data_IF_816663822924
#
_entry.id   IF_816663822924
#
_cell.length_a   1.000
_cell.length_b   1.000
_cell.length_c   1.000
_cell.angle_alpha   90.00
_cell.angle_beta   90.00
_cell.angle_gamma   90.00
#
_symmetry.space_group_name_H-M   'P 1'
#
loop_
_entity.id
_entity.type
_entity.pdbx_description
1 polymer ?
#
# COMPACT_ATOMS: atom_id res chain seq x y z
N UNK A 1 -10.17 -12.73 -8.56
CA UNK A 1 -10.45 -12.18 -7.22
C UNK A 1 -11.22 -10.28 -7.91
N UNK A 2 -11.95 -9.47 -7.63
CA UNK A 2 -12.21 -8.19 -8.02
C UNK A 2 -10.76 -7.35 -7.08
N UNK A 3 -10.22 -6.00 -7.54
CA UNK A 3 -8.97 -5.23 -7.07
C UNK A 3 -9.63 -4.75 -5.98
N UNK A 4 -11.16 -4.12 -5.86
CA UNK A 4 -12.06 -3.33 -4.91
C UNK A 4 -12.05 -4.28 -3.77
N UNK A 5 -12.08 -5.59 -3.99
CA UNK A 5 -12.15 -6.80 -2.47
C UNK A 5 -10.78 -7.23 -2.00
N UNK A 6 -9.78 -6.83 -2.88
CA UNK A 6 -8.07 -7.04 -2.40
C UNK A 6 -7.84 -5.79 -1.84
N UNK A 7 -8.05 -4.49 -1.99
CA UNK A 7 -8.03 -3.47 -1.63
C UNK A 7 -8.48 -3.42 0.08
N UNK A 8 -9.92 -3.60 0.40
CA UNK A 8 -10.26 -3.59 0.92
C UNK A 8 -10.26 -5.20 2.24
N UNK A 9 -9.30 -5.59 1.51
CA UNK A 9 -9.43 -7.09 2.31
C UNK A 9 -8.47 -6.75 3.65
N UNK A 10 -7.90 -7.44 4.36
CA UNK A 10 -6.82 -7.04 6.00
C UNK A 10 -5.02 -7.85 5.38
N UNK A 11 -4.31 -6.56 5.49
CA UNK A 11 -3.07 -7.22 5.24
C UNK A 11 -2.63 -8.31 5.91
N UNK A 12 -3.24 -8.89 7.28
CA UNK A 12 -2.79 -10.60 7.26
C UNK A 12 -3.09 -11.39 6.80
N UNK A 13 -4.31 -10.85 6.39
CA UNK A 13 -5.42 -12.46 4.97
C UNK A 13 -4.26 -12.23 3.48
N UNK A 14 -3.63 -11.50 3.35
CA UNK A 14 -2.76 -11.24 1.78
C UNK A 14 -1.60 -12.14 2.32
N UNK A 15 -1.34 -11.96 0.97
CA UNK A 15 0.11 -12.49 0.67
C UNK A 15 1.22 -12.11 0.21
N UNK A 16 0.95 -11.35 1.98
CA UNK A 16 2.71 -10.52 1.86
C UNK A 16 3.55 -11.06 3.06
N UNK A 17 4.78 -10.99 3.15
CA UNK A 17 6.28 -11.36 3.89
C UNK A 17 5.54 -11.16 5.35
N UNK A 18 5.90 -11.94 6.25
CA UNK A 18 6.03 -11.70 7.55
C UNK A 18 6.28 -10.08 8.24
N UNK A 19 7.90 -9.72 7.55
CA UNK A 19 8.18 -8.36 7.47
C UNK A 19 6.85 -7.32 6.91
N UNK A 20 6.47 -7.82 5.63
CA UNK A 20 5.63 -6.67 5.70
C UNK A 20 4.18 -6.19 6.83
N UNK A 21 3.88 -7.72 6.68
CA UNK A 21 2.72 -7.27 7.52
C UNK A 21 2.99 -6.20 9.45
N UNK A 22 3.90 -6.56 9.83
CA UNK A 22 4.93 -6.46 10.86
C UNK A 22 4.72 -5.14 11.02
N UNK A 23 5.63 -4.82 9.80
CA UNK A 23 5.93 -3.16 8.90
C UNK A 23 4.63 -1.97 9.11
N UNK A 24 3.65 -3.32 8.36
CA UNK A 24 2.03 -2.39 8.86
C UNK A 24 1.23 -2.42 9.86
N UNK A 25 1.46 -2.84 10.69
CA UNK A 25 0.72 -2.94 11.83
C UNK A 25 1.70 -1.55 12.30
N UNK A 26 3.20 -1.38 12.67
CA UNK A 26 3.82 -0.68 13.31
C UNK A 26 3.12 0.87 12.65
N UNK A 27 2.82 1.12 11.23
CA UNK A 27 2.37 1.69 10.57
C UNK A 27 1.13 2.37 10.85
N UNK A 28 0.18 1.42 11.61
CA UNK A 28 -1.22 1.35 12.28
C UNK A 28 -1.96 1.58 10.86
N UNK A 29 -1.62 0.58 9.66
CA UNK A 29 -2.06 0.29 8.24
C UNK A 29 -3.26 -1.23 8.55
N UNK A 30 -3.90 -1.44 7.87
CA UNK A 30 -4.75 -2.87 8.41
C UNK A 30 -5.05 -3.05 6.58
N UNK A 31 -4.95 -2.27 5.77
CA UNK A 31 -5.89 -2.53 4.13
C UNK A 31 -5.24 -2.04 3.52
N UNK A 32 -5.11 -2.47 1.91
CA UNK A 32 -4.20 -1.62 1.16
C UNK A 32 -4.89 -0.50 0.59
N UNK A 33 -6.15 -0.40 1.06
CA UNK A 33 -7.05 1.22 0.64
C UNK A 33 -6.23 1.98 1.31
N UNK A 34 -6.00 1.88 2.81
CA UNK A 34 -5.74 3.27 3.64
C UNK A 34 -4.02 3.10 2.93
N UNK A 35 -3.42 2.66 2.49
CA UNK A 35 -2.06 2.90 2.08
C UNK A 35 -2.06 3.29 1.11
N UNK A 36 -2.75 3.14 -0.25
CA UNK A 36 -3.66 4.13 -1.50
C UNK A 36 -3.89 5.48 -1.21
N UNK A 37 -4.74 5.51 -0.03
CA UNK A 37 -5.75 6.55 -0.27
C UNK A 37 -4.80 7.74 1.36
N UNK A 38 -3.51 7.00 2.12
CA UNK A 38 -2.37 8.12 2.24
C UNK A 38 -1.73 8.38 0.88
N UNK A 39 -1.39 10.04 1.41
CA UNK A 39 -0.61 10.62 1.18
C UNK A 39 1.13 10.02 0.70
N UNK A 40 2.09 9.94 -0.19
CA UNK A 40 3.33 9.33 -0.09
C UNK A 40 3.94 10.03 0.73
N UNK A 41 3.99 11.20 0.84
CA UNK A 41 4.58 12.10 1.65
C UNK A 41 4.30 12.19 3.46
N UNK A 42 2.89 11.27 3.82
CA UNK A 42 2.20 11.10 5.01
C UNK A 42 2.75 9.56 5.09
N UNK A 43 3.22 8.90 3.83
CA UNK A 43 3.75 7.48 4.55
C UNK A 43 5.39 7.42 4.40
N UNK A 44 6.42 7.80 3.96
CA UNK A 44 7.45 8.56 4.18
C UNK A 44 7.86 8.94 5.52
N UNK A 45 6.37 9.85 6.18
CA UNK A 45 6.96 10.39 7.90
C UNK A 45 5.93 9.08 8.67
N UNK A 46 5.76 8.16 8.17
CA UNK A 46 5.51 6.67 9.23
C UNK A 46 6.32 6.39 9.72
N UNK A 47 6.48 5.85 11.00
CA UNK A 47 7.43 4.98 12.37
C UNK A 47 7.43 3.54 11.43
N UNK A 48 8.32 3.20 10.97
CA UNK A 48 8.72 1.87 10.32
C UNK A 48 8.42 2.10 8.90
N UNK A 49 8.26 2.90 7.80
CA UNK A 49 8.22 2.80 6.07
C UNK A 49 9.53 2.61 6.33
N UNK A 50 9.89 1.84 5.10
CA UNK A 50 11.22 1.01 4.51
C UNK A 50 10.63 1.06 3.06
N UNK A 51 11.96 1.25 2.45
CA UNK A 51 12.05 0.77 0.64
C UNK A 51 11.50 -0.45 0.41
N UNK A 52 11.98 -1.09 1.33
CA UNK A 52 11.59 -2.99 1.02
C UNK A 52 10.60 -2.90 1.62
N UNK A 53 9.57 -2.22 2.55
CA UNK A 53 8.33 -2.49 2.52
C UNK A 53 7.17 -1.86 0.96
N UNK A 54 7.62 -0.70 0.69
CA UNK A 54 7.16 -0.10 -0.37
C UNK A 54 7.46 -0.81 -1.89
N UNK A 55 8.54 -1.62 -1.96
CA UNK A 55 8.90 -2.65 -2.66
C UNK A 55 8.32 -4.04 -3.03
N UNK A 56 7.73 -4.46 -2.19
CA UNK A 56 7.21 -5.46 -1.82
C UNK A 56 5.19 -5.09 -2.28
N UNK A 57 4.74 -4.27 -1.77
CA UNK A 57 3.64 -3.69 -1.77
C UNK A 57 3.24 -3.69 -3.36
N UNK A 58 4.53 -2.72 -4.60
CA UNK A 58 4.34 -2.48 -5.51
C UNK A 58 4.54 -3.64 -6.26
N UNK A 59 5.28 -4.86 -6.10
CA UNK A 59 5.46 -6.08 -6.44
C UNK A 59 3.94 -6.92 -6.14
N UNK A 60 3.43 -6.62 -5.02
CA UNK A 60 2.30 -7.17 -4.76
C UNK A 60 0.85 -6.43 -5.91
N UNK A 61 1.14 -5.43 -5.72
CA UNK A 61 -0.18 -4.60 -6.72
C UNK A 61 0.21 -5.01 -8.22
N UNK A 62 2.07 -5.26 -8.74
CA UNK A 62 1.91 -5.33 -10.02
C UNK A 62 1.48 -6.69 -10.24
N UNK A 63 1.81 -7.76 -9.35
CA UNK A 63 0.96 -9.57 -9.52
C UNK A 63 -0.69 -9.30 -10.01
N UNK A 64 -1.18 -8.32 -9.32
CA UNK A 64 -2.54 -7.87 -9.35
C UNK A 64 -3.14 -6.77 -10.70
N UNK A 65 -2.07 -6.37 -11.36
CA UNK A 65 -2.24 -5.57 -12.27
C UNK A 65 -2.94 -4.05 -12.30
N UNK A 66 -2.67 -3.59 -10.64
CA UNK A 66 -3.29 -2.99 -9.88
C UNK A 66 -1.98 -2.15 -9.40
N UNK A 67 -1.15 -1.60 -9.74
CA UNK A 67 0.31 -0.53 -9.89
C UNK A 67 -0.24 0.63 -10.12
N UNK A 68 -1.41 0.55 -11.24
CA UNK A 68 -1.87 2.14 -11.35
C UNK A 68 -2.64 2.99 -9.98
N UNK A 69 -3.03 2.17 -9.38
CA UNK A 69 -3.69 2.57 -7.54
C UNK A 69 -2.92 3.32 -6.81
N UNK A 70 -1.47 3.04 -7.26
CA UNK A 70 0.30 3.85 -6.22
C UNK A 70 -0.23 4.90 -6.67
N UNK A 71 -0.46 5.55 -7.96
CA UNK A 71 -0.33 6.50 -9.00
C UNK A 71 -1.62 7.18 -7.69
N UNK A 72 -1.18 8.79 -7.58
CA UNK A 72 -2.31 9.43 -6.98
C UNK A 72 -2.85 9.77 -8.20
N UNK A 73 -4.04 9.76 -8.50
CA UNK A 73 -5.41 9.70 -8.84
C UNK A 73 -5.62 10.80 -10.28
N UNK A 74 -4.97 10.81 -10.68
CA UNK A 74 -4.96 11.90 -12.35
C UNK A 74 -4.40 13.30 -10.96
N UNK A 75 -3.41 13.54 -12.10
CA UNK A 75 -3.21 15.36 -11.76
C UNK A 75 -3.98 16.07 -11.31
N UNK A 76 -3.43 16.09 -9.83
CA UNK A 76 -3.85 17.65 -9.34
C UNK A 76 -2.42 18.50 -9.71
N UNK A 77 -2.65 19.24 -10.91
CA UNK A 77 -1.71 20.56 -11.32
C UNK A 77 -1.69 20.88 -10.19
N UNK A 78 -0.60 21.11 -9.85
CA UNK A 78 -0.16 22.18 -9.09
C UNK A 78 -0.21 23.32 -10.06
N UNK A 79 -1.07 24.10 -10.20
CA UNK A 79 -1.23 25.30 -10.43
C UNK A 79 -0.81 26.29 -9.67
#
# INVERSE_FOLDING_TARGET
>A
MDVSALLDSPIPRLDFSPEFKEVSIKMHVHTIREIIDTLPGDLLERSGFTYTWLGELSAFLMKYQSLHLLQPAGGKNYA
#
